data_IF_976611457774
#
_entry.id   IF_976611457774
#
_cell.length_a   1.000
_cell.length_b   1.000
_cell.length_c   1.000
_cell.angle_alpha   90.00
_cell.angle_beta   90.00
_cell.angle_gamma   90.00
#
_symmetry.space_group_name_H-M   'P 1'
#
loop_
_entity.id
_entity.type
_entity.pdbx_description
1 polymer ?
#
# COMPACT_ATOMS: atom_id res chain seq x y z
N UNK A 1 -119.15 25.65 55.84
CA UNK A 1 -118.92 26.80 57.26
C UNK A 1 -118.52 25.47 58.09
N UNK A 2 -119.03 24.44 58.71
CA UNK A 2 -118.79 23.68 59.86
C UNK A 2 -117.82 22.47 59.60
N UNK A 3 -117.40 22.24 58.48
CA UNK A 3 -116.03 21.29 58.23
C UNK A 3 -114.79 21.99 58.57
N UNK A 4 -114.15 23.51 58.25
CA UNK A 4 -113.55 23.94 58.00
C UNK A 4 -113.14 24.57 59.95
N UNK A 5 -113.92 24.43 60.76
CA UNK A 5 -114.22 24.93 61.75
C UNK A 5 -113.35 23.65 62.29
N UNK A 6 -114.09 22.00 62.18
CA UNK A 6 -113.21 20.97 62.62
C UNK A 6 -111.73 20.50 62.48
N UNK A 7 -111.48 21.18 61.16
CA UNK A 7 -109.50 21.28 60.94
C UNK A 7 -109.07 22.16 62.05
N UNK A 8 -110.14 23.23 61.72
CA UNK A 8 -108.67 24.46 62.83
C UNK A 8 -109.09 24.12 64.23
N UNK A 9 -109.64 23.17 64.78
CA UNK A 9 -109.74 22.53 66.56
C UNK A 9 -109.20 21.83 66.77
N UNK A 10 -108.95 20.52 65.37
CA UNK A 10 -108.31 19.20 65.46
C UNK A 10 -106.71 19.45 65.18
N UNK A 11 -106.07 20.49 64.44
CA UNK A 11 -104.94 20.83 64.46
C UNK A 11 -103.99 21.08 65.49
N UNK A 12 -104.50 21.69 66.04
CA UNK A 12 -103.57 22.32 67.51
C UNK A 12 -103.88 21.71 68.49
N UNK A 13 -104.61 20.64 68.71
CA UNK A 13 -104.67 19.47 69.40
C UNK A 13 -104.04 18.06 69.26
N UNK A 14 -103.60 17.64 68.27
CA UNK A 14 -103.02 16.82 67.47
C UNK A 14 -101.04 17.12 67.27
N UNK A 15 -101.01 18.71 67.11
CA UNK A 15 -99.42 19.05 67.29
C UNK A 15 -99.29 18.93 68.95
N UNK A 16 -100.14 18.79 69.74
CA UNK A 16 -99.64 18.20 71.49
C UNK A 16 -99.55 17.26 71.61
N UNK A 17 -100.17 16.16 70.53
CA UNK A 17 -100.38 15.28 70.94
C UNK A 17 -99.01 13.91 71.48
N UNK A 18 -98.72 13.68 72.38
CA UNK A 18 -97.53 12.86 73.09
C UNK A 18 -96.77 11.51 72.08
N UNK A 19 -97.75 11.10 71.77
CA UNK A 19 -97.57 9.88 70.89
C UNK A 19 -97.31 10.06 69.47
N UNK A 20 -97.86 11.22 68.85
CA UNK A 20 -97.62 12.08 67.36
C UNK A 20 -96.31 12.42 67.33
N UNK A 21 -95.77 12.87 68.11
CA UNK A 21 -94.60 13.75 68.37
C UNK A 21 -93.12 12.77 68.94
N UNK A 22 -93.71 11.36 69.26
CA UNK A 22 -92.61 10.43 69.50
C UNK A 22 -92.70 9.70 68.20
N UNK A 23 -93.34 9.37 67.32
CA UNK A 23 -93.32 8.60 66.19
C UNK A 23 -92.44 9.71 64.96
N UNK A 24 -93.27 10.98 65.35
CA UNK A 24 -92.48 12.16 64.24
C UNK A 24 -90.87 12.03 64.90
N UNK A 25 -90.35 12.19 66.12
CA UNK A 25 -89.00 12.20 66.39
C UNK A 25 -88.60 11.09 65.83
N UNK A 26 -89.09 9.88 66.13
CA UNK A 26 -88.46 8.39 65.70
C UNK A 26 -87.91 8.59 64.24
N UNK A 27 -89.19 8.90 63.71
CA UNK A 27 -88.97 8.98 62.20
C UNK A 27 -87.79 9.57 61.47
N UNK A 28 -87.77 10.94 62.03
CA UNK A 28 -86.88 11.90 62.03
C UNK A 28 -85.56 11.74 62.00
N UNK A 29 -84.97 10.81 63.09
CA UNK A 29 -83.72 10.66 63.62
C UNK A 29 -83.63 9.71 62.42
N UNK A 30 -84.00 8.87 62.38
CA UNK A 30 -84.00 7.28 61.37
C UNK A 30 -83.71 7.74 60.00
N UNK A 31 -84.58 9.10 59.44
CA UNK A 31 -84.01 9.67 58.11
C UNK A 31 -82.77 10.05 58.27
N UNK A 32 -82.55 11.10 60.00
CA UNK A 32 -81.37 11.92 59.43
C UNK A 32 -80.23 11.14 59.71
N UNK A 33 -80.17 9.78 60.52
CA UNK A 33 -78.91 9.23 60.71
C UNK A 33 -78.90 8.00 58.81
N UNK A 34 -79.99 7.46 58.67
CA UNK A 34 -79.70 7.11 57.27
C UNK A 34 -79.31 8.36 55.95
N UNK A 35 -79.79 9.41 56.40
CA UNK A 35 -79.15 10.52 55.25
C UNK A 35 -77.33 10.62 55.18
N UNK A 36 -77.22 11.04 56.70
CA UNK A 36 -75.86 11.28 56.89
C UNK A 36 -74.62 10.41 56.77
N UNK A 37 -75.41 8.71 57.24
CA UNK A 37 -74.53 7.46 57.15
C UNK A 37 -74.30 7.50 55.80
N UNK A 38 -75.71 7.32 54.97
CA UNK A 38 -75.26 7.58 53.63
C UNK A 38 -74.75 8.37 52.41
N UNK A 39 -74.66 9.80 53.01
CA UNK A 39 -73.98 10.61 53.07
C UNK A 39 -72.26 10.77 52.81
N UNK A 40 -71.97 10.53 53.97
CA UNK A 40 -70.53 10.26 54.61
C UNK A 40 -69.87 9.26 54.09
N UNK A 41 -70.81 8.26 53.92
CA UNK A 41 -70.27 6.70 53.71
C UNK A 41 -69.69 7.00 51.82
N UNK A 42 -70.48 7.51 51.35
CA UNK A 42 -70.55 7.79 49.75
C UNK A 42 -69.65 9.13 49.68
N UNK A 43 -69.49 9.93 50.23
CA UNK A 43 -68.80 10.85 50.37
C UNK A 43 -67.28 10.55 50.46
N UNK A 44 -66.79 9.77 51.51
CA UNK A 44 -65.87 9.74 52.00
C UNK A 44 -65.25 8.40 51.19
N UNK A 45 -65.99 6.96 50.62
CA UNK A 45 -65.39 6.36 49.82
C UNK A 45 -65.14 6.31 48.56
N UNK A 46 -66.34 7.15 48.04
CA UNK A 46 -65.97 8.28 46.43
C UNK A 46 -64.56 8.98 46.13
N UNK A 47 -64.36 9.56 47.18
CA UNK A 47 -63.39 10.68 47.40
C UNK A 47 -62.27 9.86 48.02
N UNK A 48 -62.14 8.66 48.98
CA UNK A 48 -60.92 8.67 49.43
C UNK A 48 -60.17 7.23 48.39
N UNK A 49 -61.13 6.44 47.94
CA UNK A 49 -61.44 5.40 47.02
C UNK A 49 -60.91 5.96 45.48
N UNK A 50 -61.56 6.94 45.11
CA UNK A 50 -61.30 7.50 43.63
C UNK A 50 -60.17 8.18 43.10
N UNK A 51 -59.89 9.32 44.25
CA UNK A 51 -58.42 9.82 44.52
C UNK A 51 -57.16 8.97 44.67
N UNK A 52 -57.12 8.54 45.96
CA UNK A 52 -55.90 7.12 45.88
C UNK A 52 -56.06 6.27 45.35
N UNK A 53 -56.86 5.48 44.81
CA UNK A 53 -56.68 4.62 43.65
C UNK A 53 -56.38 5.27 42.33
N UNK A 54 -57.25 6.10 42.26
CA UNK A 54 -56.73 7.25 40.34
C UNK A 54 -54.98 8.19 40.70
N UNK A 55 -54.68 8.70 42.19
CA UNK A 55 -53.38 8.99 41.95
C UNK A 55 -52.44 7.76 41.79
N UNK A 56 -52.41 7.18 42.99
CA UNK A 56 -51.91 5.57 43.18
C UNK A 56 -51.13 4.84 42.12
N UNK A 57 -52.05 4.75 41.40
CA UNK A 57 -51.98 4.13 40.25
C UNK A 57 -51.97 4.14 38.97
N UNK A 58 -52.12 5.75 38.54
CA UNK A 58 -51.35 6.61 37.76
C UNK A 58 -50.52 6.81 37.97
N UNK A 59 -49.81 7.26 39.02
CA UNK A 59 -48.96 7.93 38.97
C UNK A 59 -47.61 6.83 38.80
N UNK A 60 -47.75 5.61 39.72
CA UNK A 60 -46.78 4.89 39.75
C UNK A 60 -47.06 3.68 38.58
N UNK A 61 -48.12 3.53 37.74
CA UNK A 61 -47.92 2.93 36.24
C UNK A 61 -47.23 3.85 35.68
N UNK A 62 -47.62 5.35 35.54
CA UNK A 62 -47.02 6.21 34.30
C UNK A 62 -45.43 6.36 35.04
N UNK A 63 -45.49 6.45 35.74
CA UNK A 63 -43.81 6.61 36.34
C UNK A 63 -42.95 5.70 36.25
N UNK A 64 -43.73 4.41 36.57
CA UNK A 64 -42.57 3.36 36.05
C UNK A 64 -42.80 2.86 35.12
N UNK A 65 -43.74 2.70 34.02
CA UNK A 65 -43.48 2.56 32.52
C UNK A 65 -42.12 3.62 31.89
N UNK A 66 -42.67 5.14 32.61
CA UNK A 66 -41.83 5.48 31.73
C UNK A 66 -40.47 5.68 32.20
N UNK A 67 -39.83 5.71 33.68
CA UNK A 67 -38.67 5.22 33.58
C UNK A 67 -38.26 3.83 33.24
N UNK A 68 -38.73 2.99 33.19
CA UNK A 68 -38.20 2.14 32.72
C UNK A 68 -38.42 1.36 31.08
N UNK A 69 -38.80 2.11 30.44
CA UNK A 69 -38.80 2.62 29.24
C UNK A 69 -37.77 3.27 28.67
N UNK A 70 -37.29 4.42 29.12
CA UNK A 70 -36.20 5.36 29.32
C UNK A 70 -34.95 4.94 29.68
N UNK A 71 -35.02 3.91 30.49
CA UNK A 71 -33.65 3.88 31.05
C UNK A 71 -33.26 2.29 30.45
N UNK A 72 -33.99 1.70 30.39
CA UNK A 72 -33.79 0.22 29.27
C UNK A 72 -33.67 0.71 28.05
N UNK A 73 -34.46 1.26 27.30
CA UNK A 73 -34.03 2.02 25.87
C UNK A 73 -32.53 2.81 25.62
N UNK A 74 -32.71 3.43 26.58
CA UNK A 74 -30.97 4.57 26.04
C UNK A 74 -30.08 3.46 26.79
N UNK A 75 -30.02 3.12 27.95
CA UNK A 75 -28.80 2.13 27.97
C UNK A 75 -28.58 1.54 26.80
N UNK A 76 -29.80 0.48 26.78
CA UNK A 76 -29.77 -0.82 26.13
C UNK A 76 -29.10 -0.27 24.49
N UNK A 77 -29.60 1.10 23.79
CA UNK A 77 -29.48 1.33 22.70
C UNK A 77 -27.68 1.63 22.48
N UNK A 78 -27.69 3.00 23.30
CA UNK A 78 -26.72 3.61 23.51
C UNK A 78 -25.15 2.71 23.70
N UNK A 79 -25.48 1.66 24.99
CA UNK A 79 -24.50 0.74 25.22
C UNK A 79 -24.00 -0.06 23.88
N UNK A 80 -25.17 -0.81 23.21
CA UNK A 80 -24.83 -1.50 22.10
C UNK A 80 -24.21 -0.94 20.95
N UNK A 81 -25.37 0.13 20.93
CA UNK A 81 -24.56 0.74 19.47
C UNK A 81 -23.03 1.79 19.73
N UNK A 82 -23.10 1.84 20.62
CA UNK A 82 -21.70 2.66 20.93
C UNK A 82 -20.57 1.54 20.90
N UNK A 83 -20.59 0.39 21.69
CA UNK A 83 -19.61 -0.50 21.91
C UNK A 83 -19.67 -1.05 20.45
N UNK A 84 -20.89 -1.96 19.59
CA UNK A 84 -20.47 -2.41 18.57
C UNK A 84 -19.67 -1.63 17.47
N UNK A 85 -20.38 -0.42 17.36
CA UNK A 85 -19.86 0.71 16.29
C UNK A 85 -18.22 0.73 17.05
N UNK A 86 -17.99 1.48 18.00
CA UNK A 86 -16.20 1.47 18.12
C UNK A 86 -15.57 0.41 18.27
N UNK A 87 -16.11 -1.18 18.48
CA UNK A 87 -15.16 -2.06 18.34
C UNK A 87 -15.25 -2.55 16.92
N UNK A 88 -16.20 -2.26 16.13
CA UNK A 88 -16.26 -3.38 14.35
C UNK A 88 -15.43 -2.07 14.17
N UNK A 89 -15.62 -0.75 14.29
CA UNK A 89 -14.75 0.21 13.40
C UNK A 89 -13.70 0.46 13.96
N UNK A 90 -12.95 0.17 14.89
CA UNK A 90 -11.40 0.38 15.29
C UNK A 90 -11.01 -1.22 14.85
N UNK A 91 -11.79 -2.27 15.47
CA UNK A 91 -10.37 -3.52 14.70
C UNK A 91 -10.55 -3.56 13.04
N UNK A 92 -11.80 -3.79 12.78
CA UNK A 92 -11.67 -3.33 11.02
C UNK A 92 -10.62 -2.45 10.08
N UNK A 93 -10.92 -1.17 10.60
CA UNK A 93 -9.70 -0.07 10.61
C UNK A 93 -8.32 -0.27 10.61
N UNK A 94 -8.02 -0.68 11.81
CA UNK A 94 -6.86 -1.21 12.33
C UNK A 94 -6.03 -2.07 11.82
N UNK A 95 -6.94 -3.05 11.89
CA UNK A 95 -6.55 -4.59 11.12
C UNK A 95 -5.89 -4.49 9.73
N UNK A 96 -7.13 -3.97 8.74
CA UNK A 96 -7.05 -3.75 7.37
C UNK A 96 -6.15 -2.50 6.52
N UNK A 97 -5.71 -0.82 7.75
CA UNK A 97 -4.75 -0.88 7.42
C UNK A 97 -2.91 -1.57 7.90
N UNK A 98 -3.59 -2.48 8.99
CA UNK A 98 -2.10 -2.38 9.61
C UNK A 98 -1.46 -3.77 8.32
N UNK A 99 -2.34 -4.49 8.00
CA UNK A 99 -2.46 -5.68 6.69
C UNK A 99 -2.27 -5.19 5.69
N UNK A 100 -2.68 -3.10 5.25
CA UNK A 100 -2.33 -3.29 3.74
C UNK A 100 -0.62 -2.26 3.70
N UNK A 101 -0.46 -1.59 4.84
CA UNK A 101 0.69 -0.88 5.04
C UNK A 101 2.03 -2.13 4.96
N UNK A 102 1.68 -3.13 5.85
CA UNK A 102 2.69 -4.32 6.07
C UNK A 102 2.87 -4.61 4.45
N UNK A 103 1.69 -5.49 4.18
CA UNK A 103 1.87 -5.97 2.12
C UNK A 103 2.58 -5.44 1.38
N UNK A 104 1.96 -4.07 1.19
CA UNK A 104 2.44 -3.28 0.36
C UNK A 104 3.61 -2.26 0.42
N UNK A 105 4.24 -1.76 1.74
CA UNK A 105 5.43 -1.09 2.04
C UNK A 105 6.41 -2.30 2.14
N UNK A 106 6.07 -2.92 2.92
CA UNK A 106 7.22 -4.20 3.34
C UNK A 106 8.01 -4.87 2.00
N UNK A 107 6.79 -5.63 1.09
CA UNK A 107 6.69 -6.59 -0.02
C UNK A 107 6.99 -5.81 -0.74
N UNK A 108 6.51 -4.36 -1.59
CA UNK A 108 7.54 -3.39 -2.33
C UNK A 108 8.63 -3.39 -2.33
N UNK A 109 8.53 -2.88 -1.66
CA UNK A 109 9.88 -2.31 -0.91
C UNK A 109 11.07 -3.04 -0.85
N UNK A 110 10.85 -4.25 -0.22
CA UNK A 110 11.81 -5.09 -0.37
C UNK A 110 12.70 -6.03 -1.77
N UNK A 111 11.46 -6.05 -2.17
CA UNK A 111 11.42 -6.98 -3.44
C UNK A 111 12.16 -5.57 -4.26
N UNK A 112 11.79 -4.54 -4.67
CA UNK A 112 12.13 -3.65 -5.26
C UNK A 112 14.02 -3.12 -4.85
N UNK A 113 14.24 -2.94 -3.42
CA UNK A 113 14.88 -2.51 -3.05
C UNK A 113 16.32 -3.51 -3.38
N UNK A 114 16.16 -5.03 -3.15
CA UNK A 114 16.56 -5.97 -3.17
C UNK A 114 17.33 -6.75 -5.23
N UNK A 115 15.92 -6.51 -5.72
CA UNK A 115 16.44 -6.47 -7.10
C UNK A 115 16.96 -5.46 -8.08
N UNK A 116 16.76 -4.64 -7.03
CA UNK A 116 17.73 -3.01 -8.04
C UNK A 116 18.79 -3.12 -7.79
N UNK A 117 18.89 -3.45 -6.31
CA UNK A 117 20.39 -3.35 -5.28
C UNK A 117 21.25 -4.53 -6.24
N UNK A 118 20.82 -5.34 -6.13
CA UNK A 118 21.30 -7.02 -6.86
C UNK A 118 21.68 -7.05 -8.29
N UNK A 119 20.87 -6.36 -9.23
CA UNK A 119 21.11 -6.22 -10.47
C UNK A 119 22.39 -5.25 -10.83
N UNK A 120 22.00 -4.21 -9.78
CA UNK A 120 23.18 -3.26 -10.50
C UNK A 120 24.36 -2.94 -9.69
N UNK A 121 24.19 -3.87 -8.44
CA UNK A 121 25.42 -4.55 -8.06
C UNK A 121 26.50 -5.55 -8.39
N UNK A 122 25.70 -6.48 -8.89
CA UNK A 122 26.11 -7.49 -9.93
C UNK A 122 26.70 -7.02 -11.19
N UNK A 123 25.64 -5.93 -12.21
CA UNK A 123 26.32 -5.57 -13.32
C UNK A 123 27.07 -4.59 -12.93
N UNK A 124 27.43 -3.80 -12.13
CA UNK A 124 28.52 -3.02 -11.80
C UNK A 124 30.00 -3.56 -11.63
N UNK A 125 29.77 -4.27 -10.43
CA UNK A 125 30.86 -4.99 -10.34
C UNK A 125 31.33 -5.99 -11.34
N UNK A 126 30.49 -6.60 -12.11
CA UNK A 126 31.26 -7.63 -12.90
C UNK A 126 31.73 -6.82 -13.99
N UNK A 127 30.92 -5.56 -14.81
CA UNK A 127 31.21 -4.35 -16.06
C UNK A 127 33.08 -4.11 -15.50
N UNK A 128 33.16 -3.07 -13.85
CA UNK A 128 34.03 -2.55 -13.52
C UNK A 128 35.65 -3.80 -13.33
N UNK A 129 34.86 -5.13 -12.59
CA UNK A 129 36.51 -5.77 -12.34
C UNK A 129 37.20 -6.31 -13.64
N UNK A 130 35.88 -6.76 -14.22
CA UNK A 130 36.81 -7.23 -16.03
C UNK A 130 37.64 -6.07 -16.60
N UNK A 131 37.07 -4.83 -16.50
CA UNK A 131 37.63 -3.74 -17.20
C UNK A 131 38.99 -3.06 -16.68
N UNK A 132 39.21 -2.96 -15.26
CA UNK A 132 40.22 -2.05 -14.52
C UNK A 132 41.28 -3.38 -13.97
N UNK A 133 41.73 -4.32 -14.11
CA UNK A 133 42.17 -5.12 -13.36
C UNK A 133 42.88 -6.65 -13.69
N UNK A 134 41.75 -7.32 -15.22
CA UNK A 134 42.33 -7.71 -15.67
C UNK A 134 43.44 -8.16 -16.91
N UNK A 135 44.68 -7.92 -17.14
CA UNK A 135 45.24 -8.40 -18.68
C UNK A 135 44.93 -9.79 -19.26
N UNK A 136 44.55 -9.67 -20.04
CA UNK A 136 44.11 -10.64 -21.14
C UNK A 136 45.04 -11.35 -21.60
N UNK A 137 45.74 -12.33 -21.31
CA UNK A 137 46.38 -13.51 -22.01
C UNK A 137 46.02 -13.62 -23.60
N UNK A 138 46.73 -13.21 -25.40
CA UNK A 138 46.49 -13.93 -26.17
C UNK A 138 47.25 -13.92 -26.75
N UNK A 139 46.70 -13.97 -28.04
CA UNK A 139 47.78 -13.67 -29.31
C UNK A 139 47.64 -12.58 -30.33
N UNK A 140 48.75 -12.08 -30.95
CA UNK A 140 48.48 -11.27 -32.05
C UNK A 140 48.72 -11.70 -33.48
N UNK A 141 47.62 -11.54 -34.32
CA UNK A 141 47.39 -11.68 -35.28
C UNK A 141 46.87 -11.01 -36.10
N UNK A 142 47.28 -10.29 -37.77
CA UNK A 142 46.83 -9.65 -38.62
C UNK A 142 46.23 -10.02 -39.58
N UNK A 143 44.86 -9.96 -40.31
CA UNK A 143 44.63 -10.33 -41.49
C UNK A 143 44.53 -9.04 -42.36
N UNK A 144 44.03 -7.58 -41.79
CA UNK A 144 43.73 -6.51 -42.68
C UNK A 144 45.00 -5.45 -42.54
N UNK A 145 45.29 -4.36 -43.71
CA UNK A 145 45.97 -3.62 -43.45
C UNK A 145 45.57 -2.20 -44.46
N UNK A 146 45.97 -0.87 -44.41
CA UNK A 146 45.31 -0.04 -45.17
C UNK A 146 46.34 0.28 -46.12
N UNK A 147 47.51 0.32 -46.09
CA UNK A 147 48.73 0.72 -46.94
C UNK A 147 48.69 -0.69 -47.97
N UNK A 148 49.46 -0.21 -48.98
CA UNK A 148 50.16 -1.29 -49.89
C UNK A 148 50.44 -2.34 -49.25
N UNK A 149 51.02 -3.64 -49.94
CA UNK A 149 51.84 -5.05 -49.25
C UNK A 149 53.20 -4.55 -48.91
N UNK A 150 53.12 -5.42 -48.19
CA UNK A 150 54.86 -4.96 -47.53
C UNK A 150 55.54 -6.21 -47.94
N UNK A 151 56.43 -5.93 -48.47
CA UNK A 151 57.50 -7.41 -49.19
C UNK A 151 58.08 -8.67 -47.87
N UNK A 152 57.72 -9.59 -47.87
CA UNK A 152 57.96 -10.99 -46.72
C UNK A 152 56.73 -10.93 -45.50
N UNK A 153 55.80 -10.12 -46.04
CA UNK A 153 54.38 -10.34 -45.15
C UNK A 153 53.42 -11.23 -45.63
N UNK A 154 52.34 -12.09 -45.05
CA UNK A 154 51.17 -12.71 -45.57
C UNK A 154 50.22 -11.67 -46.38
N UNK A 155 49.78 -11.73 -47.86
CA UNK A 155 48.85 -11.13 -48.21
C UNK A 155 47.54 -11.20 -47.70
N UNK A 156 46.83 -9.85 -47.15
CA UNK A 156 45.50 -9.67 -46.72
C UNK A 156 45.11 -8.53 -46.79
N UNK A 157 43.91 -8.14 -46.33
CA UNK A 157 42.94 -7.79 -46.89
C UNK A 157 43.19 -6.12 -46.90
N UNK A 158 42.58 -5.41 -48.10
CA UNK A 158 43.36 -3.55 -47.55
C UNK A 158 41.84 -2.70 -47.52
N UNK A 159 41.82 -1.95 -47.14
CA UNK A 159 39.98 -1.26 -46.43
C UNK A 159 39.94 -0.07 -47.09
N UNK A 160 41.33 0.77 -48.04
CA UNK A 160 40.89 2.26 -47.69
C UNK A 160 40.29 1.83 -49.10
N UNK A 161 38.54 1.73 -49.20
CA UNK A 161 38.37 2.23 -50.37
C UNK A 161 36.85 3.18 -50.28
N UNK A 162 37.27 3.57 -49.05
CA UNK A 162 35.42 4.70 -48.69
C UNK A 162 34.50 3.95 -48.57
N UNK A 163 34.40 2.08 -47.79
CA UNK A 163 33.40 2.10 -47.39
C UNK A 163 33.38 1.97 -45.90
N UNK A 164 32.29 1.21 -45.48
CA UNK A 164 31.95 1.21 -44.42
C UNK A 164 32.02 -0.34 -43.48
N UNK A 165 32.43 -1.31 -42.72
CA UNK A 165 32.48 -2.48 -42.05
C UNK A 165 32.39 -2.93 -40.97
N UNK A 166 32.46 -4.10 -40.93
CA UNK A 166 32.52 -4.24 -39.62
C UNK A 166 31.11 -4.24 -38.38
N UNK A 167 30.92 -4.85 -37.29
CA UNK A 167 29.46 -4.32 -36.63
C UNK A 167 30.09 -3.03 -35.70
N UNK A 168 31.29 -2.29 -36.27
CA UNK A 168 31.45 -0.94 -35.66
C UNK A 168 31.07 0.26 -36.60
N UNK A 169 30.54 -0.23 -37.88
CA UNK A 169 30.50 0.39 -38.77
C UNK A 169 31.54 1.69 -39.29
N UNK A 170 32.95 1.38 -38.89
CA UNK A 170 33.55 2.52 -39.30
C UNK A 170 34.18 2.31 -40.52
N UNK A 171 34.68 3.64 -41.23
CA UNK A 171 35.23 3.38 -42.33
C UNK A 171 36.55 3.61 -42.23
N UNK A 172 37.82 3.25 -42.84
CA UNK A 172 39.02 3.00 -43.05
C UNK A 172 39.81 3.82 -43.57
N UNK A 173 40.99 4.44 -42.87
CA UNK A 173 41.33 5.72 -43.74
C UNK A 173 42.67 5.91 -43.24
N UNK A 174 43.81 6.87 -44.43
CA UNK A 174 44.77 6.57 -43.87
C UNK A 174 45.69 6.97 -42.36
N UNK A 175 44.40 7.25 -41.55
CA UNK A 175 44.86 7.77 -40.14
C UNK A 175 44.18 6.93 -39.26
N UNK A 176 43.91 5.67 -39.89
CA UNK A 176 43.87 4.19 -39.03
C UNK A 176 44.72 3.70 -38.85
N UNK A 177 45.79 4.19 -38.82
CA UNK A 177 46.85 3.32 -38.75
C UNK A 177 47.05 1.92 -37.22
N UNK A 178 46.53 2.48 -36.49
CA UNK A 178 46.61 2.04 -34.93
C UNK A 178 45.07 1.35 -34.37
N UNK A 179 44.64 0.08 -35.02
CA UNK A 179 43.26 -0.23 -34.49
C UNK A 179 43.96 -1.82 -34.58
N UNK A 180 42.33 -2.23 -33.88
CA UNK A 180 42.26 -3.84 -33.36
C UNK A 180 40.55 -4.52 -33.96
N UNK A 181 40.72 -5.67 -34.12
CA UNK A 181 38.99 -6.34 -34.13
C UNK A 181 39.45 -7.43 -32.63
N UNK A 182 38.27 -7.40 -32.35
CA UNK A 182 38.25 -8.35 -31.15
C UNK A 182 36.98 -9.06 -30.71
N UNK A 183 36.87 -10.12 -30.10
CA UNK A 183 35.64 -10.68 -29.90
C UNK A 183 34.68 -9.90 -29.22
N UNK A 184 33.16 -10.12 -29.66
CA UNK A 184 32.22 -9.16 -29.18
C UNK A 184 32.54 -7.91 -28.99
N UNK A 185 33.17 -7.43 -29.66
CA UNK A 185 33.90 -5.93 -29.94
C UNK A 185 32.36 -5.04 -30.05
N UNK A 186 31.66 -4.71 -30.46
CA UNK A 186 30.61 -4.13 -30.65
C UNK A 186 30.16 -3.36 -29.23
N UNK A 187 30.32 -3.83 -27.59
CA UNK A 187 29.89 -2.52 -26.55
C UNK A 187 31.54 -2.04 -26.17
N UNK A 188 32.32 -2.41 -27.89
CA UNK A 188 33.80 -1.99 -27.28
C UNK A 188 34.13 -0.90 -28.52
N UNK A 189 33.63 -0.63 -29.60
CA UNK A 189 33.16 -0.05 -30.74
C UNK A 189 34.05 1.20 -30.32
N UNK A 190 35.08 2.11 -31.03
CA UNK A 190 35.35 3.29 -30.38
C UNK A 190 36.45 3.62 -29.51
N UNK A 191 36.56 2.38 -28.38
CA UNK A 191 37.13 2.99 -27.50
C UNK A 191 38.75 2.10 -27.53
N UNK A 192 39.46 2.63 -26.76
CA UNK A 192 40.74 2.25 -26.76
C UNK A 192 41.64 0.89 -26.28
N UNK A 193 42.16 0.60 -26.63
CA UNK A 193 42.80 -0.93 -25.51
C UNK A 193 43.94 -0.50 -25.88
N UNK A 194 45.02 -1.25 -24.78
CA UNK A 194 46.37 -1.06 -24.44
C UNK A 194 47.11 -2.34 -24.90
N UNK A 195 47.87 -2.85 -26.00
CA UNK A 195 48.28 -4.33 -26.19
C UNK A 195 50.03 -4.51 -25.72
N UNK A 196 50.79 -4.96 -24.88
CA UNK A 196 52.00 -5.49 -24.48
C UNK A 196 52.34 -6.31 -24.95
N UNK A 197 53.45 -6.58 -25.90
CA UNK A 197 54.73 -7.28 -25.84
C UNK A 197 56.04 -7.19 -25.44
N UNK A 198 56.73 -8.16 -24.67
CA UNK A 198 57.96 -7.87 -24.34
C UNK A 198 57.98 -6.77 -23.49
N UNK A 199 58.35 -5.38 -24.01
CA UNK A 199 59.10 -4.02 -22.78
C UNK A 199 58.12 -3.29 -24.18
N UNK A 200 57.54 -3.88 -25.21
CA UNK A 200 57.01 -2.30 -25.80
C UNK A 200 55.12 -2.32 -25.66
N UNK A 201 54.65 -1.60 -25.76
CA UNK A 201 53.13 -1.27 -26.00
C UNK A 201 52.45 -0.16 -26.68
N UNK A 202 51.16 -0.23 -27.23
CA UNK A 202 50.79 0.41 -28.14
C UNK A 202 49.28 0.68 -27.84
N UNK A 203 48.77 1.70 -28.32
CA UNK A 203 47.18 1.63 -28.07
C UNK A 203 46.67 1.88 -29.33
N UNK A 204 45.35 1.06 -29.63
CA UNK A 204 44.61 0.43 -30.17
C UNK A 204 43.41 0.91 -30.14
N UNK A 205 42.78 1.37 -31.32
CA UNK A 205 41.02 2.08 -31.65
C UNK A 205 40.67 0.16 -31.53
N UNK A 206 39.65 0.03 -30.75
CA UNK A 206 38.72 -1.00 -31.47
C UNK A 206 37.42 -0.70 -32.46
N UNK A 207 37.90 -1.26 -33.62
CA UNK A 207 37.59 -0.71 -35.13
C UNK A 207 36.28 -2.10 -35.62
N UNK A 208 36.56 -3.16 -35.22
CA UNK A 208 35.88 -4.64 -35.71
C UNK A 208 35.56 -5.59 -35.19
N UNK A 209 35.01 -6.36 -35.33
CA UNK A 209 34.40 -8.00 -34.64
C UNK A 209 35.99 -8.68 -35.10
N UNK A 210 36.26 -9.20 -34.51
CA UNK A 210 37.29 -10.47 -34.83
C UNK A 210 36.23 -11.94 -33.99
N UNK A 211 35.51 -12.73 -34.76
CA UNK A 211 34.57 -13.59 -34.33
C UNK A 211 35.24 -14.84 -33.33
N UNK A 212 36.28 -15.51 -34.58
CA UNK A 212 37.35 -16.21 -34.21
C UNK A 212 38.34 -16.40 -33.63
N UNK A 213 38.64 -14.73 -32.99
CA UNK A 213 39.46 -14.30 -32.23
C UNK A 213 39.17 -14.51 -30.75
N UNK A 214 39.45 -15.54 -29.75
CA UNK A 214 38.85 -15.82 -28.48
C UNK A 214 39.35 -14.75 -27.57
N UNK A 215 40.67 -15.02 -27.25
CA UNK A 215 41.29 -14.11 -26.18
C UNK A 215 42.52 -13.35 -27.42
N UNK A 216 42.59 -13.24 -28.55
CA UNK A 216 43.49 -13.18 -29.84
C UNK A 216 42.95 -11.62 -29.83
N UNK A 217 43.83 -10.70 -30.61
CA UNK A 217 43.76 -9.52 -31.21
C UNK A 217 44.26 -9.44 -32.32
N UNK A 218 43.34 -9.25 -33.74
CA UNK A 218 43.42 -9.19 -34.92
C UNK A 218 43.81 -7.34 -34.71
N UNK A 219 45.31 -7.29 -34.90
CA UNK A 219 45.84 -5.92 -35.01
C UNK A 219 45.79 -4.92 -37.06
N UNK A 220 46.11 -3.73 -36.97
CA UNK A 220 46.59 -3.81 -38.09
C UNK A 220 48.06 -4.00 -38.14
N UNK A 221 48.55 -4.53 -39.42
CA UNK A 221 49.87 -4.71 -39.94
C UNK A 221 50.89 -3.62 -39.11
N UNK A 222 50.72 -2.28 -39.82
CA UNK A 222 51.52 -1.04 -39.00
C UNK A 222 51.60 -1.27 -37.78
N UNK A 223 50.64 -1.78 -37.19
CA UNK A 223 50.89 -1.49 -35.12
C UNK A 223 51.50 -2.87 -34.91
N UNK A 224 51.49 -3.92 -35.50
CA UNK A 224 52.07 -5.17 -35.55
C UNK A 224 53.48 -4.85 -35.58
N UNK A 225 54.21 -4.13 -36.82
CA UNK A 225 55.42 -3.78 -36.54
C UNK A 225 55.78 -2.85 -36.19
N UNK A 226 54.93 -1.95 -35.38
CA UNK A 226 55.45 -1.25 -33.98
C UNK A 226 55.73 -1.62 -32.77
N UNK A 227 54.66 -2.59 -32.71
CA UNK A 227 54.62 -3.59 -31.22
C UNK A 227 55.75 -4.50 -31.42
N UNK A 228 55.96 -5.16 -32.45
CA UNK A 228 56.92 -5.64 -31.95
C UNK A 228 58.23 -5.47 -32.50
N UNK A 229 58.82 -4.19 -33.29
CA UNK A 229 60.19 -3.55 -33.28
C UNK A 229 60.69 -3.73 -34.98
N UNK A 230 60.01 -4.67 -35.91
CA UNK A 230 60.35 -4.84 -37.03
C UNK A 230 59.61 -5.39 -37.82
N UNK A 231 59.71 -5.04 -39.20
CA UNK A 231 58.95 -6.22 -40.53
C UNK A 231 58.74 -7.96 -39.94
N UNK A 232 60.19 -8.05 -40.30
CA UNK A 232 60.31 -9.37 -40.24
C UNK A 232 59.81 -10.06 -38.77
N UNK A 233 59.96 -9.72 -37.32
CA UNK A 233 59.23 -10.26 -36.38
C UNK A 233 57.84 -10.32 -36.54
N UNK A 234 56.84 -9.15 -37.12
CA UNK A 234 55.13 -8.61 -37.41
C UNK A 234 54.77 -10.14 -38.75
N UNK A 235 55.84 -10.41 -39.15
CA UNK A 235 55.50 -10.97 -40.87
C UNK A 235 55.90 -12.42 -40.08
N UNK A 236 56.64 -12.76 -39.60
CA UNK A 236 56.86 -14.25 -39.14
C UNK A 236 55.91 -14.92 -37.95
N UNK A 237 54.81 -14.13 -38.17
CA UNK A 237 53.86 -15.18 -38.08
C UNK A 237 53.03 -16.25 -38.45
N UNK A 238 53.22 -16.87 -39.50
CA UNK A 238 53.08 -18.01 -39.84
C UNK A 238 53.90 -18.89 -39.52
N UNK A 239 54.88 -18.65 -38.89
CA UNK A 239 55.97 -19.76 -37.89
C UNK A 239 56.03 -19.38 -36.40
N UNK A 240 55.54 -18.45 -35.85
CA UNK A 240 55.15 -18.07 -34.25
C UNK A 240 54.21 -16.57 -34.29
N UNK A 241 53.00 -17.04 -33.38
CA UNK A 241 52.06 -15.59 -32.85
C UNK A 241 52.39 -15.10 -32.05
N UNK A 242 52.93 -13.75 -31.77
CA UNK A 242 53.30 -13.57 -30.85
C UNK A 242 52.47 -13.37 -29.39
N UNK A 243 53.51 -13.88 -28.28
CA UNK A 243 52.22 -13.42 -27.03
C UNK A 243 52.40 -12.10 -26.59
N UNK A 244 50.69 -11.72 -26.37
CA UNK A 244 50.51 -10.36 -26.00
C UNK A 244 49.96 -10.43 -25.06
N UNK A 245 49.64 -9.25 -24.03
CA UNK A 245 48.60 -9.12 -22.60
C UNK A 245 47.92 -8.13 -23.59
N UNK A 246 47.02 -7.88 -22.66
CA UNK A 246 45.57 -6.37 -23.53
C UNK A 246 44.70 -6.26 -22.38
N UNK A 247 44.41 -5.11 -22.25
CA UNK A 247 43.27 -4.54 -21.68
C UNK A 247 42.72 -3.51 -22.09
N UNK A 248 40.88 -3.66 -21.92
CA UNK A 248 40.63 -1.85 -22.20
C UNK A 248 40.96 -0.81 -21.82
N UNK A 249 41.13 0.09 -22.00
CA UNK A 249 40.89 1.35 -21.67
C UNK A 249 39.66 2.01 -21.81
N UNK A 250 39.47 2.42 -20.44
CA UNK A 250 38.01 3.10 -20.10
C UNK A 250 37.90 4.22 -20.15
#
# INVERSE_FOLDING_TARGET
>A
MKTLFALNLILPVLSKCPVLNFFKYKSNVSSDVSSNVSSNVSSNVSSNVIDNVTSNVIDNVIDNATSNVIDNVTSNVIDNVTSNVIDNVSSNVIDNVSSDISSDVIGNVSSNITSNITSNLSSNVSSNFFNETQYIDGKATFYFRINDDIDGCPDVQTFNDGNKYGPCEVQYNTDSKYWCAIKNSKDYCGKSIVVYYKENQINLKVMDECPSCNNNIDMSLEALIELTGSKENACAINQQLPDVKWKILL
#
